data_IF_017939040156
#
_entry.id   IF_017939040156
#
_cell.length_a   1.000
_cell.length_b   1.000
_cell.length_c   1.000
_cell.angle_alpha   90.00
_cell.angle_beta   90.00
_cell.angle_gamma   90.00
#
_symmetry.space_group_name_H-M   'P 1'
#
loop_
_entity.id
_entity.type
_entity.pdbx_description
1 polymer ?
#
# COMPACT_ATOMS: atom_id res chain seq x y z
N UNK A 1 10.45 5.89 9.09
CA UNK A 1 9.33 5.38 7.72
C UNK A 1 10.19 4.17 7.50
N UNK A 2 11.27 3.94 6.94
CA UNK A 2 12.13 2.97 6.13
C UNK A 2 12.05 1.33 6.83
N UNK A 3 12.21 1.21 7.84
CA UNK A 3 12.58 0.36 9.00
C UNK A 3 10.90 -0.28 9.32
N UNK A 4 10.16 0.32 9.63
CA UNK A 4 8.81 -0.20 10.13
C UNK A 4 7.88 -0.22 8.66
N UNK A 5 7.86 0.17 7.36
CA UNK A 5 7.75 -0.27 5.76
C UNK A 5 8.78 -1.50 5.69
N UNK A 6 9.60 -1.70 6.15
CA UNK A 6 10.42 -3.07 5.80
C UNK A 6 9.80 -4.26 6.90
N UNK A 7 9.89 -3.86 7.76
CA UNK A 7 9.04 -5.26 8.48
C UNK A 7 7.81 -5.69 8.33
N UNK A 8 6.89 -4.57 7.79
CA UNK A 8 5.27 -4.46 7.38
C UNK A 8 5.33 -5.50 5.95
N UNK A 9 6.22 -5.05 5.23
CA UNK A 9 6.73 -6.09 3.95
C UNK A 9 7.23 -7.02 4.73
N UNK A 10 7.75 -7.56 5.75
CA UNK A 10 8.62 -8.88 5.93
C UNK A 10 7.02 -9.38 6.02
N UNK A 11 6.67 -8.96 7.19
CA UNK A 11 5.58 -9.88 7.35
C UNK A 11 4.06 -9.54 6.56
N UNK A 12 3.81 -9.24 5.62
CA UNK A 12 3.05 -9.55 4.76
C UNK A 12 3.56 -10.72 3.47
N UNK A 13 5.16 -10.87 3.41
CA UNK A 13 5.54 -11.88 2.46
C UNK A 13 5.70 -13.47 3.11
N UNK A 14 5.35 -13.14 4.67
CA UNK A 14 5.13 -13.92 5.55
C UNK A 14 3.54 -15.26 5.19
N UNK A 15 2.81 -14.12 5.25
CA UNK A 15 1.16 -14.01 5.75
C UNK A 15 1.06 -14.74 4.05
N UNK A 16 1.40 -14.32 3.20
CA UNK A 16 1.08 -14.34 1.73
C UNK A 16 1.59 -15.60 1.19
N UNK A 17 2.75 -16.39 1.97
CA UNK A 17 3.52 -17.82 1.49
C UNK A 17 4.40 -18.00 0.78
N UNK A 18 4.26 -16.89 -0.76
CA UNK A 18 4.93 -16.52 -1.82
C UNK A 18 4.22 -15.56 -2.37
N UNK A 19 5.37 -14.73 -2.97
CA UNK A 19 5.51 -13.57 -3.00
C UNK A 19 5.48 -12.81 -4.55
N UNK A 20 6.24 -13.73 -5.48
CA UNK A 20 5.57 -13.56 -6.88
C UNK A 20 4.70 -14.13 -6.95
N UNK A 21 4.15 -13.37 -8.42
CA UNK A 21 2.48 -13.62 -8.99
C UNK A 21 1.19 -13.56 -8.05
N UNK A 22 1.73 -13.02 -6.98
CA UNK A 22 0.93 -12.68 -5.59
C UNK A 22 0.29 -11.13 -5.98
N UNK A 23 -1.17 -11.63 -5.87
CA UNK A 23 -2.08 -9.96 -6.45
C UNK A 23 -2.54 -8.95 -4.52
N UNK A 24 -1.37 -8.04 -4.60
CA UNK A 24 -1.99 -7.23 -3.28
C UNK A 24 -2.95 -5.73 -3.58
N UNK A 25 -3.98 -5.98 -3.32
CA UNK A 25 -3.97 -4.32 -2.69
C UNK A 25 -4.47 -3.71 -1.31
N UNK A 26 -3.96 -2.31 -1.66
CA UNK A 26 -3.35 -1.77 -0.50
C UNK A 26 -4.53 -0.31 -0.22
N UNK A 27 -5.09 -0.65 0.90
CA UNK A 27 -5.87 0.33 1.13
C UNK A 27 -5.40 1.40 2.19
N UNK A 28 -4.82 2.59 1.45
CA UNK A 28 -4.62 3.53 1.46
C UNK A 28 -4.64 4.87 2.53
N UNK A 29 -4.60 5.16 3.90
CA UNK A 29 -5.02 6.52 4.57
C UNK A 29 -3.75 7.73 4.68
N UNK A 30 -4.23 8.72 4.88
CA UNK A 30 -3.67 9.72 5.58
C UNK A 30 -2.23 9.99 5.93
N UNK A 31 -2.40 9.36 7.33
CA UNK A 31 -1.22 8.93 8.15
C UNK A 31 -0.29 8.40 7.75
N UNK A 32 0.68 8.25 8.72
CA UNK A 32 2.53 8.15 8.39
C UNK A 32 1.89 6.06 8.13
N UNK A 33 1.14 5.65 8.57
CA UNK A 33 0.75 4.22 8.21
C UNK A 33 0.55 4.17 6.85
N UNK A 34 -0.13 4.91 6.08
CA UNK A 34 -0.05 4.79 4.48
C UNK A 34 0.77 5.02 4.07
N UNK A 35 1.66 5.96 4.22
CA UNK A 35 3.08 5.81 3.64
C UNK A 35 4.39 4.92 3.86
N UNK A 36 4.57 4.29 5.23
CA UNK A 36 4.51 2.57 5.02
C UNK A 36 3.68 1.51 4.53
N UNK A 37 2.42 1.75 4.09
CA UNK A 37 1.99 0.92 3.65
C UNK A 37 2.15 0.72 1.93
N UNK A 38 3.01 1.81 1.58
CA UNK A 38 3.22 2.31 0.19
C UNK A 38 4.68 1.76 0.05
N UNK A 39 5.17 2.14 0.73
CA UNK A 39 6.62 1.58 0.66
C UNK A 39 7.02 0.13 0.81
N UNK A 40 6.11 -0.42 1.58
CA UNK A 40 6.02 -1.93 1.60
C UNK A 40 5.68 -2.65 0.31
N UNK A 41 4.40 -1.69 0.27
CA UNK A 41 3.80 -2.54 -1.52
C UNK A 41 4.69 -2.34 -2.68
N UNK A 42 5.55 -1.46 -2.24
CA UNK A 42 6.89 -0.95 -3.27
C UNK A 42 7.45 -2.08 -3.39
N UNK A 43 7.99 -2.53 -1.90
CA UNK A 43 9.27 -3.75 -1.96
C UNK A 43 8.68 -4.97 -2.62
N UNK A 44 7.13 -5.64 -2.33
CA UNK A 44 6.40 -6.81 -2.97
C UNK A 44 5.92 -6.71 -4.38
N UNK A 45 6.11 -5.28 -4.49
CA UNK A 45 6.10 -5.16 -6.10
C UNK A 45 7.51 -5.39 -6.89
N UNK A 46 8.39 -4.87 -6.40
CA UNK A 46 9.78 -5.29 -7.08
C UNK A 46 10.15 -6.76 -6.50
N UNK A 47 9.42 -7.79 -5.48
CA UNK A 47 9.66 -9.56 -5.85
C UNK A 47 8.29 -9.67 -6.88
N UNK A 48 8.00 -9.14 -8.03
CA UNK A 48 7.03 -9.87 -8.52
C UNK A 48 5.51 -9.84 -8.01
N UNK A 49 5.11 -9.36 -6.95
CA UNK A 49 4.15 -9.40 -6.54
C UNK A 49 2.67 -8.17 -7.62
N UNK A 50 1.99 -8.58 -8.10
CA UNK A 50 0.59 -7.26 -8.41
C UNK A 50 0.25 -6.31 -7.95
N UNK A 51 0.62 -4.95 -7.34
CA UNK A 51 0.21 -4.56 -6.29
C UNK A 51 -0.70 -3.49 -6.65
N UNK A 52 -1.72 -3.26 -6.46
CA UNK A 52 -2.68 -1.80 -6.60
C UNK A 52 -2.86 -1.21 -5.33
N UNK A 53 -2.73 0.27 -5.35
CA UNK A 53 -2.92 1.18 -3.83
C UNK A 53 -4.64 2.31 -4.45
N UNK A 54 -5.22 1.71 -3.55
CA UNK A 54 -6.39 2.85 -3.51
C UNK A 54 -6.43 3.76 -2.28
N UNK A 55 -6.21 4.50 -2.54
CA UNK A 55 -6.23 5.96 -1.74
C UNK A 55 -7.55 6.39 -1.35
N UNK A 56 -7.66 6.48 0.09
CA UNK A 56 -9.12 6.72 1.07
C UNK A 56 -9.26 8.29 1.04
N UNK A 57 -7.92 9.02 1.07
CA UNK A 57 -8.14 11.08 0.65
C UNK A 57 -7.03 11.04 0.06
N UNK A 58 -7.39 11.28 -0.86
CA UNK A 58 -5.95 11.68 -2.43
C UNK A 58 -5.10 12.67 -2.04
N UNK A 59 -6.29 14.04 -1.59
CA UNK A 59 -5.43 15.35 -1.35
C UNK A 59 -4.84 15.06 -0.37
N UNK A 60 -5.07 13.87 0.49
CA UNK A 60 -3.76 14.03 1.92
C UNK A 60 -2.62 12.72 1.66
N UNK A 61 -2.72 12.28 0.91
CA UNK A 61 -1.99 10.76 0.22
C UNK A 61 -0.42 11.15 0.64
N UNK A 62 0.37 10.86 1.13
CA UNK A 62 1.75 11.11 1.27
C UNK A 62 2.59 10.80 -0.06
N UNK A 63 2.96 11.81 -0.62
CA UNK A 63 3.67 12.32 -2.48
C UNK A 63 4.88 11.30 -2.55
N UNK A 64 5.61 11.02 -0.95
CA UNK A 64 6.81 10.71 -1.80
C UNK A 64 6.68 8.88 -1.80
N UNK A 65 5.41 8.26 -1.14
CA UNK A 65 4.98 6.78 -1.08
C UNK A 65 4.36 6.29 -2.51
N UNK A 66 3.64 7.11 -2.67
CA UNK A 66 2.52 7.41 -4.02
C UNK A 66 3.32 6.74 -5.59
N UNK A 67 4.50 7.69 -5.35
CA UNK A 67 5.77 7.20 -6.69
C UNK A 67 5.86 6.43 -6.86
N UNK A 68 6.37 5.31 -5.47
CA UNK A 68 7.32 4.32 -5.52
C UNK A 68 6.16 3.08 -5.51
N UNK A 69 5.40 3.24 -5.32
CA UNK A 69 4.82 2.05 -5.38
C UNK A 69 4.36 2.15 -7.17
N UNK A 70 5.52 1.07 -7.79
CA UNK A 70 4.75 0.68 -9.39
C UNK A 70 3.94 -0.20 -9.46
N UNK A 71 2.83 0.00 -8.61
CA UNK A 71 1.47 -0.50 -9.39
C UNK A 71 0.42 0.71 -9.64
N UNK A 72 -0.85 0.04 -10.24
CA UNK A 72 -1.69 1.21 -10.23
C UNK A 72 -2.18 1.79 -9.03
N UNK A 73 -2.31 3.17 -9.04
CA UNK A 73 -2.64 4.16 -8.03
C UNK A 73 -3.80 4.63 -8.46
N UNK A 74 -5.21 3.99 -7.59
CA UNK A 74 -6.85 4.69 -7.87
C UNK A 74 -7.26 5.27 -6.90
N UNK A 75 -7.66 6.15 -6.60
CA UNK A 75 -8.75 7.09 -5.71
C UNK A 75 -9.67 5.95 -5.40
N UNK A 76 -9.99 5.93 -4.31
CA UNK A 76 -11.68 5.58 -3.81
C UNK A 76 -12.73 6.27 -4.27
N UNK A 77 -12.91 6.10 -4.71
CA UNK A 77 -14.52 6.93 -4.80
C UNK A 77 -16.46 6.30 -4.43
N UNK A 78 -15.91 5.58 -3.20
CA UNK A 78 -17.42 5.27 -2.64
C UNK A 78 -17.57 6.53 -1.40
N UNK A 79 -18.66 6.54 -1.43
CA UNK A 79 -18.78 7.11 -0.06
C UNK A 79 -18.74 6.39 1.12
N UNK A 80 -17.83 6.58 2.25
CA UNK A 80 -17.92 6.56 3.89
C UNK A 80 -19.05 6.11 4.68
N UNK A 81 -20.16 5.77 4.64
CA UNK A 81 -20.80 5.57 5.88
C UNK A 81 -20.16 5.72 6.95
N UNK A 82 -20.70 6.42 7.75
CA UNK A 82 -19.69 6.85 8.71
C UNK A 82 -21.02 6.47 9.63
N UNK A 83 -20.63 4.97 10.28
CA UNK A 83 -21.97 4.85 11.82
C UNK A 83 -21.47 5.36 12.94
N UNK A 84 -22.35 6.51 13.21
CA UNK A 84 -22.29 7.05 14.13
C UNK A 84 -22.98 6.04 15.25
#
# INVERSE_FOLDING_TARGET
>A
MRRAAAGLAAACADVLGRVYGSRVVLLVGSGDNGGDALYAGAGLARRGAGVHAVLLAPERAHAGGSRRCAGRVGAWRGRMVRRG
#
